data_IF_848929868267
#
_entry.id   IF_848929868267
#
_cell.length_a   1.000
_cell.length_b   1.000
_cell.length_c   1.000
_cell.angle_alpha   90.00
_cell.angle_beta   90.00
_cell.angle_gamma   90.00
#
_symmetry.space_group_name_H-M   'P 1'
#
loop_
_entity.id
_entity.type
_entity.pdbx_description
1 polymer ?
#
# COMPACT_ATOMS: atom_id res chain seq x y z
N UNK A 1 -2.02 -17.71 -13.06
CA UNK A 1 -0.22 -18.92 -12.97
C UNK A 1 -0.72 -20.09 -13.37
N UNK A 2 -1.73 -20.69 -12.93
CA UNK A 2 -2.02 -22.43 -13.02
C UNK A 2 -1.97 -22.62 -14.58
N UNK A 3 -2.70 -21.42 -15.72
CA UNK A 3 -2.94 -21.88 -17.06
C UNK A 3 -1.31 -20.96 -17.46
N UNK A 4 -0.89 -20.42 -17.25
CA UNK A 4 0.57 -20.48 -17.71
C UNK A 4 1.76 -21.64 -17.54
N UNK A 5 1.53 -22.15 -16.45
CA UNK A 5 2.30 -23.54 -16.11
C UNK A 5 2.06 -24.57 -17.48
N UNK A 6 0.65 -25.01 -17.18
CA UNK A 6 -0.49 -25.59 -18.31
C UNK A 6 0.54 -25.10 -19.44
N UNK A 7 0.40 -23.93 -20.26
CA UNK A 7 0.98 -23.67 -21.38
C UNK A 7 2.45 -24.47 -21.30
N UNK A 8 3.13 -23.69 -20.15
CA UNK A 8 4.54 -23.95 -20.51
C UNK A 8 4.45 -25.51 -20.42
N UNK A 9 4.34 -26.30 -19.69
CA UNK A 9 4.41 -27.85 -20.06
C UNK A 9 3.94 -28.49 -21.10
N UNK A 10 2.69 -27.85 -22.27
CA UNK A 10 2.48 -28.41 -23.57
C UNK A 10 3.27 -27.67 -24.10
N UNK A 11 4.29 -27.04 -24.62
CA UNK A 11 4.97 -26.54 -25.05
C UNK A 11 5.99 -27.29 -25.01
N UNK A 12 6.79 -27.44 -23.64
CA UNK A 12 8.02 -28.30 -23.03
C UNK A 12 7.69 -29.64 -24.19
N UNK A 13 6.46 -30.50 -23.96
CA UNK A 13 6.59 -31.95 -24.83
C UNK A 13 6.29 -31.37 -26.49
N UNK A 14 6.16 -30.37 -26.97
CA UNK A 14 5.95 -30.02 -28.36
C UNK A 14 7.20 -30.01 -28.70
N UNK A 15 8.27 -28.78 -28.15
CA UNK A 15 9.26 -27.76 -28.39
C UNK A 15 10.58 -28.78 -28.65
N UNK A 16 10.86 -29.55 -27.76
CA UNK A 16 11.70 -30.71 -27.58
C UNK A 16 12.54 -29.19 -26.90
N UNK A 17 12.80 -28.37 -26.45
CA UNK A 17 13.72 -27.43 -25.58
C UNK A 17 13.76 -27.86 -24.05
N UNK A 18 15.02 -28.03 -23.59
CA UNK A 18 15.06 -27.86 -22.12
C UNK A 18 13.82 -27.47 -21.28
N UNK A 19 13.92 -28.12 -20.05
CA UNK A 19 12.88 -27.47 -19.00
C UNK A 19 13.55 -26.42 -18.67
N UNK A 20 14.75 -25.87 -18.46
CA UNK A 20 15.02 -24.39 -17.88
C UNK A 20 15.02 -23.57 -18.82
N UNK A 21 15.16 -23.86 -20.31
CA UNK A 21 14.75 -22.87 -21.13
C UNK A 21 12.90 -22.71 -21.15
N UNK A 22 12.26 -23.42 -20.96
CA UNK A 22 10.29 -22.92 -21.06
C UNK A 22 10.78 -22.56 -19.63
N UNK A 23 10.79 -22.75 -18.47
CA UNK A 23 10.75 -21.88 -17.14
C UNK A 23 11.52 -20.53 -17.27
N UNK A 24 12.15 -19.89 -18.29
CA UNK A 24 13.25 -18.84 -17.77
C UNK A 24 11.99 -17.71 -19.12
N UNK A 25 11.71 -18.42 -20.54
CA UNK A 25 10.69 -18.20 -21.01
C UNK A 25 9.28 -17.55 -20.18
N UNK A 26 9.16 -18.43 -19.65
CA UNK A 26 7.77 -18.49 -18.70
C UNK A 26 7.54 -17.56 -17.55
N UNK A 27 8.69 -16.97 -17.24
CA UNK A 27 9.13 -16.63 -16.38
C UNK A 27 9.27 -14.94 -17.10
N UNK A 28 9.88 -14.98 -17.44
CA UNK A 28 10.03 -13.77 -18.50
C UNK A 28 8.94 -13.21 -19.15
N UNK A 29 8.44 -13.75 -20.08
CA UNK A 29 6.85 -13.54 -20.61
C UNK A 29 5.82 -13.13 -20.09
N UNK A 30 5.76 -13.78 -18.25
CA UNK A 30 5.15 -13.09 -17.69
C UNK A 30 5.26 -12.11 -16.34
N UNK A 31 7.13 -11.88 -16.80
CA UNK A 31 7.44 -10.60 -16.28
C UNK A 31 7.98 -10.65 -14.73
N UNK A 32 7.79 -12.62 -14.15
CA UNK A 32 7.53 -13.24 -13.02
C UNK A 32 9.43 -13.00 -12.42
N UNK A 33 10.21 -12.15 -11.87
CA UNK A 33 11.40 -12.15 -11.10
C UNK A 33 11.56 -13.61 -10.23
N UNK A 34 10.53 -13.13 -9.47
CA UNK A 34 10.12 -14.05 -8.14
C UNK A 34 10.55 -15.58 -8.56
N UNK A 35 9.85 -15.77 -9.37
CA UNK A 35 9.60 -17.30 -10.17
C UNK A 35 10.57 -17.52 -10.50
N UNK A 36 11.02 -16.84 -11.45
CA UNK A 36 12.65 -17.71 -11.88
C UNK A 36 13.72 -17.89 -10.24
N UNK A 37 13.66 -17.16 -9.28
CA UNK A 37 14.51 -17.57 -8.88
C UNK A 37 14.66 -18.47 -7.56
N UNK A 38 12.77 -19.01 -7.34
CA UNK A 38 12.41 -19.98 -7.18
C UNK A 38 12.27 -21.13 -7.68
N UNK A 39 12.79 -21.01 -8.99
CA UNK A 39 12.73 -22.27 -9.71
C UNK A 39 14.44 -22.59 -10.33
N UNK A 40 15.30 -21.80 -10.22
CA UNK A 40 16.36 -21.71 -10.23
C UNK A 40 16.45 -22.17 -8.37
N UNK A 41 16.54 -22.12 -7.13
CA UNK A 41 16.74 -22.53 -6.41
C UNK A 41 15.68 -24.21 -5.87
N UNK A 42 14.76 -24.19 -6.60
CA UNK A 42 14.61 -26.20 -6.88
C UNK A 42 15.85 -26.57 -7.56
N UNK A 43 15.72 -26.40 -8.73
CA UNK A 43 16.87 -26.58 -9.81
C UNK A 43 17.88 -26.85 -8.67
N UNK A 44 18.55 -25.93 -8.28
CA UNK A 44 19.72 -26.62 -7.16
C UNK A 44 19.45 -27.56 -6.55
N UNK A 45 18.57 -27.19 -5.04
CA UNK A 45 18.02 -28.12 -3.95
C UNK A 45 18.01 -29.46 -4.48
N UNK A 46 17.21 -29.82 -5.70
CA UNK A 46 16.77 -30.98 -6.14
C UNK A 46 17.95 -31.76 -7.15
N UNK A 47 19.23 -31.13 -6.99
CA UNK A 47 19.99 -32.05 -7.61
C UNK A 47 19.94 -32.10 -9.25
N UNK A 48 19.40 -31.78 -9.83
CA UNK A 48 18.72 -31.76 -11.27
C UNK A 48 19.61 -32.01 -12.13
N UNK A 49 20.57 -33.04 -12.30
CA UNK A 49 21.40 -33.29 -13.37
C UNK A 49 20.79 -32.88 -15.26
N UNK A 50 22.11 -32.45 -15.72
CA UNK A 50 21.44 -31.54 -17.24
C UNK A 50 20.19 -30.12 -16.93
N UNK A 51 20.21 -30.12 -15.86
CA UNK A 51 19.46 -28.59 -15.70
C UNK A 51 20.25 -27.25 -15.51
N UNK A 52 20.55 -26.43 -16.86
CA UNK A 52 21.77 -25.00 -16.55
C UNK A 52 20.75 -24.29 -15.71
N UNK A 53 20.81 -23.88 -14.80
CA UNK A 53 20.10 -22.30 -14.75
C UNK A 53 21.08 -21.23 -15.25
N UNK A 54 21.88 -21.37 -15.71
CA UNK A 54 22.27 -20.14 -16.72
C UNK A 54 21.34 -19.98 -18.09
N UNK A 55 20.88 -21.10 -18.52
CA UNK A 55 20.00 -21.13 -19.80
C UNK A 55 18.82 -20.59 -18.73
N UNK A 56 18.44 -20.87 -17.99
CA UNK A 56 16.97 -20.18 -17.22
C UNK A 56 17.11 -18.75 -17.23
N UNK A 57 18.23 -18.26 -16.33
CA UNK A 57 18.45 -16.48 -16.94
C UNK A 57 18.58 -16.01 -17.85
N UNK A 58 19.35 -16.61 -19.45
CA UNK A 58 19.18 -16.54 -20.54
C UNK A 58 17.88 -16.02 -21.31
N UNK A 59 17.23 -17.33 -21.15
CA UNK A 59 15.42 -16.90 -21.88
C UNK A 59 14.96 -16.53 -20.93
N UNK A 60 15.04 -15.75 -19.59
CA UNK A 60 14.60 -14.98 -19.11
C UNK A 60 14.28 -13.34 -19.44
N UNK A 61 16.42 -13.20 -19.89
CA UNK A 61 16.66 -11.91 -20.43
C UNK A 61 16.06 -11.84 -21.81
N UNK A 62 15.82 -12.85 -22.88
CA UNK A 62 15.08 -12.54 -23.73
C UNK A 62 13.57 -12.67 -23.92
N UNK A 63 12.98 -13.19 -23.06
CA UNK A 63 11.42 -12.91 -23.18
C UNK A 63 11.06 -12.04 -22.35
N UNK A 64 11.97 -11.35 -21.32
CA UNK A 64 11.48 -10.04 -20.37
C UNK A 64 11.12 -8.56 -21.41
N UNK A 65 11.89 -8.11 -22.53
CA UNK A 65 11.40 -7.11 -23.25
C UNK A 65 9.86 -7.70 -23.84
N UNK A 66 9.48 -8.42 -24.51
CA UNK A 66 8.77 -9.12 -25.09
C UNK A 66 7.29 -9.06 -24.24
N UNK A 67 7.77 -9.47 -22.67
CA UNK A 67 6.29 -9.43 -21.71
C UNK A 67 6.25 -7.91 -21.41
N UNK A 68 7.52 -6.92 -21.56
CA UNK A 68 6.54 -5.84 -21.35
C UNK A 68 6.29 -4.78 -22.41
N UNK A 69 6.53 -4.98 -23.67
CA UNK A 69 5.99 -4.34 -24.85
C UNK A 69 4.81 -5.13 -25.16
N UNK A 70 4.10 -6.30 -24.55
CA UNK A 70 2.91 -7.09 -24.42
C UNK A 70 2.12 -6.31 -23.45
N UNK A 71 2.30 -5.72 -22.62
CA UNK A 71 1.97 -5.14 -21.21
C UNK A 71 1.37 -3.59 -21.66
N UNK A 72 2.63 -2.96 -22.05
CA UNK A 72 2.72 -1.92 -22.40
C UNK A 72 1.10 -1.90 -23.75
N UNK A 73 1.07 -2.83 -24.74
CA UNK A 73 0.37 -2.62 -26.06
C UNK A 73 -1.29 -3.19 -25.73
N UNK A 74 -1.15 -4.08 -24.54
CA UNK A 74 -2.27 -4.39 -24.00
C UNK A 74 -2.87 -3.36 -22.95
N UNK A 75 -2.27 -2.39 -22.68
CA UNK A 75 -2.97 -1.15 -21.79
C UNK A 75 -3.34 0.09 -22.32
N UNK A 76 -2.70 0.21 -23.71
CA UNK A 76 -3.19 1.27 -24.73
C UNK A 76 -3.92 0.82 -25.48
N UNK A 77 -4.61 -0.58 -25.59
CA UNK A 77 -5.76 -1.28 -26.33
C UNK A 77 -6.68 -1.06 -25.08
N UNK A 78 -6.56 -1.32 -24.13
CA UNK A 78 -7.84 -1.01 -22.84
C UNK A 78 -7.80 -0.13 -22.80
N UNK A 79 -6.95 0.87 -22.68
CA UNK A 79 -7.67 2.59 -22.69
C UNK A 79 -8.12 3.01 -23.72
N UNK A 80 -8.08 2.60 -24.98
CA UNK A 80 -9.01 3.03 -26.01
C UNK A 80 -10.28 2.44 -26.04
N UNK A 81 -10.30 0.94 -25.47
CA UNK A 81 -11.49 -0.13 -25.54
C UNK A 81 -12.18 0.63 -24.65
N UNK A 82 -11.85 0.90 -23.44
CA UNK A 82 -12.66 1.36 -22.28
C UNK A 82 -12.86 3.33 -22.56
N UNK A 83 -12.02 3.25 -23.28
CA UNK A 83 -12.29 5.23 -23.05
C UNK A 83 -11.59 5.85 -21.98
N UNK A 84 -10.83 5.19 -21.67
CA UNK A 84 -10.44 5.96 -20.07
C UNK A 84 -9.46 7.01 -20.89
N UNK A 85 -9.70 7.82 -19.75
CA UNK A 85 -8.95 9.55 -19.76
C UNK A 85 -8.29 10.17 -19.06
N UNK A 86 -6.83 9.47 -19.14
CA UNK A 86 -6.15 9.80 -18.35
C UNK A 86 -5.82 11.23 -17.40
N UNK A 87 -6.33 12.07 -17.80
CA UNK A 87 -6.01 13.60 -17.39
C UNK A 87 -7.60 13.58 -16.58
N UNK A 88 -8.39 13.07 -16.91
CA UNK A 88 -9.91 13.17 -16.00
C UNK A 88 -9.60 11.81 -14.75
N UNK A 89 -8.70 10.92 -14.76
CA UNK A 89 -8.60 10.59 -13.97
C UNK A 89 -7.60 10.70 -13.06
N UNK A 90 -6.66 11.38 -13.47
CA UNK A 90 -5.66 12.18 -12.51
C UNK A 90 -6.39 13.64 -12.20
N UNK A 91 -7.50 14.05 -12.55
CA UNK A 91 -8.11 15.35 -11.54
C UNK A 91 -8.78 14.64 -10.39
N UNK A 92 -9.26 13.27 -11.01
CA UNK A 92 -10.48 12.70 -9.95
C UNK A 92 -9.54 12.74 -8.18
N UNK A 93 -8.33 11.50 -9.38
CA UNK A 93 -7.23 11.12 -7.92
C UNK A 93 -6.96 12.59 -7.07
N UNK A 94 -6.55 13.66 -7.81
CA UNK A 94 -6.64 15.14 -7.27
C UNK A 94 -7.47 15.29 -6.08
N UNK A 95 -8.53 15.76 -6.57
CA UNK A 95 -9.56 15.65 -5.89
C UNK A 95 -10.28 14.95 -4.84
N UNK A 96 -9.76 13.53 -5.01
CA UNK A 96 -9.64 12.35 -3.72
C UNK A 96 -8.99 12.64 -2.76
N UNK A 97 -7.65 13.14 -3.18
CA UNK A 97 -6.64 13.24 -2.37
C UNK A 97 -6.96 14.61 -1.61
N UNK A 98 -7.07 15.66 -2.39
CA UNK A 98 -7.62 16.99 -1.39
C UNK A 98 -8.67 16.56 -0.20
N UNK A 99 -9.62 15.56 -0.61
CA UNK A 99 -10.95 14.87 0.35
C UNK A 99 -10.09 14.66 1.57
N UNK A 100 -9.29 13.57 0.93
CA UNK A 100 -8.41 12.50 1.82
C UNK A 100 -7.56 13.30 2.73
N UNK A 101 -6.73 14.53 2.89
CA UNK A 101 -5.80 15.44 3.39
C UNK A 101 -6.98 16.00 4.29
N UNK A 102 -8.54 16.61 3.89
CA UNK A 102 -9.54 17.18 4.81
C UNK A 102 -9.70 16.35 5.89
N UNK A 103 -9.44 14.87 6.21
CA UNK A 103 -10.20 14.22 6.84
C UNK A 103 -9.06 14.57 8.10
N UNK A 104 -10.50 15.03 9.21
CA UNK A 104 -10.45 14.70 10.67
C UNK A 104 -9.08 14.33 11.36
N UNK A 105 -7.61 14.80 11.73
CA UNK A 105 -6.51 13.89 12.87
C UNK A 105 -7.19 13.67 13.81
N UNK A 106 -6.90 12.64 14.53
CA UNK A 106 -7.24 11.98 15.93
C UNK A 106 -5.68 12.18 16.44
N UNK A 107 -5.43 12.86 17.56
CA UNK A 107 -4.69 13.20 17.85
C UNK A 107 -4.90 12.86 19.59
N UNK A 108 -3.82 12.17 20.56
CA UNK A 108 -3.58 11.86 22.22
C UNK A 108 -2.84 12.47 22.55
N UNK A 109 -3.32 13.71 23.61
CA UNK A 109 -2.75 14.81 24.16
C UNK A 109 -2.61 14.43 25.36
N UNK A 110 -1.66 14.31 26.87
CA UNK A 110 -1.46 14.91 27.57
C UNK A 110 -1.44 15.63 28.28
N UNK A 111 -2.41 16.14 29.23
CA UNK A 111 -2.45 17.72 30.03
C UNK A 111 -1.33 17.32 30.71
N UNK A 112 -0.14 18.67 30.53
CA UNK A 112 0.68 18.75 31.02
C UNK A 112 0.70 19.78 31.99
N UNK A 113 -0.04 20.97 31.26
CA UNK A 113 -0.09 22.59 31.74
C UNK A 113 -0.79 22.40 32.66
N UNK A 114 -0.14 23.04 34.33
CA UNK A 114 -0.76 23.19 35.63
C UNK A 114 -1.52 24.03 35.36
N UNK A 115 -1.98 24.96 34.79
CA UNK A 115 -2.83 26.61 34.77
C UNK A 115 -4.22 25.68 33.99
N UNK A 116 -4.32 25.00 33.69
CA UNK A 116 -5.47 23.81 33.33
C UNK A 116 -6.01 23.24 34.43
N UNK A 117 -5.12 22.74 34.90
CA UNK A 117 -5.84 21.91 36.16
C UNK A 117 -6.29 22.49 36.85
N UNK A 118 -7.93 21.48 37.37
CA UNK A 118 -9.06 21.56 38.21
C UNK A 118 -9.96 23.19 37.46
N UNK A 119 -9.52 23.02 36.00
CA UNK A 119 -10.49 24.03 35.45
C UNK A 119 -11.74 23.23 34.40
N UNK A 120 -12.19 23.80 34.12
CA UNK A 120 -13.37 23.03 33.41
C UNK A 120 -13.16 22.86 31.84
N UNK A 121 -13.35 22.21 30.94
CA UNK A 121 -12.93 22.01 29.53
C UNK A 121 -13.29 22.90 28.79
N UNK A 122 -14.38 23.67 28.54
CA UNK A 122 -14.42 24.85 28.17
C UNK A 122 -13.84 25.79 28.27
N UNK A 123 -12.76 26.11 28.76
CA UNK A 123 -11.41 26.99 29.15
C UNK A 123 -10.58 26.49 28.12
N UNK A 124 -10.39 25.40 27.65
CA UNK A 124 -9.60 25.08 26.73
C UNK A 124 -10.33 25.39 25.14
N UNK A 125 -11.13 25.17 25.03
CA UNK A 125 -12.06 25.84 23.98
C UNK A 125 -12.07 27.24 24.10
N UNK A 126 -12.53 28.21 24.67
CA UNK A 126 -12.05 29.25 24.43
C UNK A 126 -10.58 29.84 24.32
N UNK A 127 -9.72 28.95 24.55
CA UNK A 127 -8.20 29.40 24.63
C UNK A 127 -8.01 29.25 22.98
N UNK A 128 -8.51 27.90 22.41
CA UNK A 128 -8.19 28.06 21.37
C UNK A 128 -8.87 28.63 20.16
N UNK A 129 -8.38 29.10 19.12
CA UNK A 129 -9.31 29.63 18.01
C UNK A 129 -9.52 28.76 17.03
N UNK A 130 -9.53 27.68 16.98
CA UNK A 130 -9.80 26.75 16.30
C UNK A 130 -10.89 25.96 16.42
N UNK A 131 -11.83 25.31 15.70
CA UNK A 131 -12.45 24.37 16.02
C UNK A 131 -12.39 22.78 16.25
N UNK A 132 -11.96 22.32 17.41
CA UNK A 132 -11.77 21.33 18.17
C UNK A 132 -12.47 20.54 18.51
N UNK A 133 -12.88 19.15 18.83
CA UNK A 133 -13.80 18.35 19.30
C UNK A 133 -12.71 17.20 20.58
N UNK A 134 -13.03 17.50 21.49
CA UNK A 134 -12.14 16.69 22.68
C UNK A 134 -13.66 15.12 22.53
N UNK A 135 -13.08 14.09 21.95
CA UNK A 135 -13.96 12.64 21.93
C UNK A 135 -14.01 12.24 23.10
N UNK A 136 -12.91 11.87 23.48
CA UNK A 136 -12.71 11.18 24.76
C UNK A 136 -11.88 11.62 25.81
N UNK A 137 -11.92 11.35 26.88
CA UNK A 137 -11.11 11.92 28.17
C UNK A 137 -10.68 10.54 28.85
N UNK A 138 -9.42 10.34 29.13
CA UNK A 138 -9.02 9.37 30.02
C UNK A 138 -8.16 9.82 31.24
N UNK A 139 -9.09 9.47 32.83
CA UNK A 139 -8.53 10.14 33.91
C UNK A 139 -8.51 8.46 34.89
N UNK A 140 -7.33 8.54 35.13
CA UNK A 140 -6.51 7.76 35.86
C UNK A 140 -7.17 6.00 35.31
N UNK A 141 -6.81 6.00 34.42
CA UNK A 141 -7.20 4.73 33.26
C UNK A 141 -8.86 4.42 32.99
N UNK A 142 -9.82 5.08 33.24
CA UNK A 142 -11.09 5.59 32.66
C UNK A 142 -11.20 6.60 31.86
N UNK A 143 -11.93 5.63 30.85
CA UNK A 143 -12.45 6.35 29.40
C UNK A 143 -13.53 6.88 29.96
N UNK A 144 -13.57 8.15 29.34
CA UNK A 144 -15.53 8.49 29.18
C UNK A 144 -15.10 9.26 28.54
N UNK A 145 -16.40 9.94 28.01
CA UNK A 145 -16.93 11.08 26.80
C UNK A 145 -16.92 12.59 27.74
N UNK A 146 -16.09 13.05 27.44
CA UNK A 146 -16.33 14.79 28.34
C UNK A 146 -17.53 15.62 28.02
N UNK A 147 -18.00 16.25 29.17
CA UNK A 147 -18.96 17.62 28.86
C UNK A 147 -17.90 18.76 28.76
N UNK A 148 -18.75 20.05 28.08
CA UNK A 148 -17.73 21.25 28.53
C UNK A 148 -17.38 21.22 29.92
N UNK A 149 -18.23 20.74 31.16
CA UNK A 149 -18.29 21.51 32.45
C UNK A 149 -17.21 20.31 32.96
N UNK A 150 -16.65 19.32 31.73
CA UNK A 150 -15.68 18.20 32.61
C UNK A 150 -14.90 19.04 33.26
N UNK A 151 -14.18 18.63 34.37
CA UNK A 151 -13.22 19.36 35.13
C UNK A 151 -11.41 18.54 34.86
N UNK A 152 -10.56 19.87 34.67
CA UNK A 152 -9.40 18.48 33.70
C UNK A 152 -8.19 18.23 34.90
N UNK A 153 -7.73 17.56 34.95
CA UNK A 153 -7.01 17.16 35.74
C UNK A 153 -5.74 16.69 34.95
N UNK A 154 -4.35 17.34 36.34
CA UNK A 154 -2.89 16.74 35.53
C UNK A 154 -2.50 15.29 35.52
N UNK A 155 -2.19 15.08 34.47
CA UNK A 155 -1.94 13.84 33.59
C UNK A 155 -2.90 13.13 32.67
N UNK A 156 -4.56 13.99 32.65
CA UNK A 156 -5.69 13.46 31.91
C UNK A 156 -4.65 13.06 30.35
N UNK A 157 -5.23 12.16 29.21
CA UNK A 157 -5.16 11.82 27.88
C UNK A 157 -6.54 12.54 27.56
N UNK A 158 -6.34 13.30 26.74
CA UNK A 158 -7.30 14.04 25.86
C UNK A 158 -7.20 13.48 24.53
N UNK A 159 -8.76 12.69 23.58
CA UNK A 159 -8.13 12.32 22.34
C UNK A 159 -9.09 13.41 21.35
N UNK A 160 -8.57 14.16 21.01
CA UNK A 160 -8.56 15.62 20.12
C UNK A 160 -8.81 15.26 18.53
N UNK A 161 -9.91 15.54 18.26
CA UNK A 161 -10.21 15.41 16.25
C UNK A 161 -10.11 16.78 16.08
N UNK A 162 -9.44 16.73 15.26
CA UNK A 162 -9.31 18.36 14.15
C UNK A 162 -8.96 18.42 13.25
N UNK A 163 -9.29 19.25 12.37
CA UNK A 163 -8.60 19.33 10.80
C UNK A 163 -7.62 19.19 10.60
N UNK A 164 -6.64 18.65 9.60
CA UNK A 164 -5.21 18.66 9.41
C UNK A 164 -4.44 19.56 9.00
N UNK A 165 -5.01 20.37 8.46
CA UNK A 165 -4.51 22.21 7.43
C UNK A 165 -4.01 22.46 8.46
N UNK A 166 -3.62 22.47 9.66
CA UNK A 166 -2.59 23.51 10.72
C UNK A 166 -1.68 22.30 11.92
N UNK A 167 -2.27 21.03 11.96
CA UNK A 167 -1.36 20.64 13.31
C UNK A 167 -0.20 20.02 13.20
N UNK A 168 0.16 20.11 11.61
CA UNK A 168 1.49 19.14 11.24
C UNK A 168 2.86 20.34 11.30
N UNK A 169 2.70 21.60 12.00
CA UNK A 169 3.93 22.09 12.75
C UNK A 169 4.75 22.11 13.92
#
# INVERSE_FOLDING_TARGET
MVSGVIITVIFFYLSAFPMSTMTGVMSGAVTNTPGLGAAQAAVKDLHIGGSDTSLMTLAYAVAYPFGVFGIIIAMLLLKKLFGINLDREKELHRKLDVLRSNRPVSLHLILENKQLDGKPLRVLFDLLKEPIVVSRLSHDGVIFTPSPSTVLAEGDILLVVASRKKWSN
#
